data_IF_021540968915
#
_entry.id   IF_021540968915
#
_cell.length_a   1.000
_cell.length_b   1.000
_cell.length_c   1.000
_cell.angle_alpha   90.00
_cell.angle_beta   90.00
_cell.angle_gamma   90.00
#
_symmetry.space_group_name_H-M   'P 1'
#
loop_
_entity.id
_entity.type
_entity.pdbx_description
1 polymer ?
#
# COMPACT_ATOMS: atom_id res chain seq x y z
N UNK A 1 -7.80 16.06 34.73
CA UNK A 1 -7.20 16.44 33.64
C UNK A 1 -7.72 16.71 32.59
N UNK A 2 -7.76 18.41 32.67
CA UNK A 2 -9.01 18.33 31.03
C UNK A 2 -8.11 18.78 29.84
N UNK A 3 -8.65 18.21 28.89
CA UNK A 3 -8.15 17.36 27.25
C UNK A 3 -8.33 18.93 26.55
N UNK A 4 -7.95 19.88 26.06
CA UNK A 4 -7.81 20.87 25.03
C UNK A 4 -9.15 20.20 24.02
N UNK A 5 -10.48 20.90 23.30
CA UNK A 5 -11.00 20.76 22.61
C UNK A 5 -10.52 21.43 20.71
N UNK A 6 -11.01 20.64 20.26
CA UNK A 6 -10.16 20.94 19.10
C UNK A 6 -11.07 21.99 18.34
N UNK A 7 -10.71 22.75 17.45
CA UNK A 7 -11.16 23.95 16.73
C UNK A 7 -11.66 23.73 15.33
N UNK A 8 -12.50 24.24 14.79
CA UNK A 8 -13.00 24.22 13.52
C UNK A 8 -11.66 24.39 12.42
N UNK A 9 -10.92 24.85 12.60
CA UNK A 9 -9.56 24.77 11.72
C UNK A 9 -8.69 24.16 11.33
N UNK A 10 -8.87 22.66 12.90
CA UNK A 10 -8.07 21.52 12.95
C UNK A 10 -6.91 21.62 13.70
N UNK A 11 -7.27 22.95 14.80
CA UNK A 11 -5.78 23.20 15.41
C UNK A 11 -6.51 23.57 16.68
N UNK A 12 -5.54 22.99 18.10
CA UNK A 12 -5.79 22.80 19.48
C UNK A 12 -6.06 24.36 19.60
N UNK A 13 -7.31 24.51 20.63
CA UNK A 13 -7.57 25.27 21.74
C UNK A 13 -5.89 25.23 22.52
N UNK A 14 -5.27 26.25 23.23
CA UNK A 14 -4.49 26.66 24.29
C UNK A 14 -4.99 26.82 25.32
N UNK A 15 -4.58 26.27 27.04
CA UNK A 15 -5.02 26.07 27.91
C UNK A 15 -5.05 27.87 28.25
N UNK A 16 -6.64 27.92 28.66
CA UNK A 16 -7.32 29.31 28.63
C UNK A 16 -7.73 30.23 27.72
N UNK A 17 -8.07 29.57 26.39
CA UNK A 17 -8.36 30.11 25.03
C UNK A 17 -9.92 30.10 25.22
N UNK A 18 -10.45 30.74 24.97
CA UNK A 18 -11.85 30.93 25.07
C UNK A 18 -12.25 30.37 23.39
N UNK A 19 -12.75 29.75 23.32
CA UNK A 19 -13.46 29.40 21.69
C UNK A 19 -15.16 29.77 21.49
N UNK A 20 -14.85 30.81 20.78
CA UNK A 20 -16.06 31.70 20.14
C UNK A 20 -16.57 30.97 18.96
N UNK A 21 -17.76 30.50 18.23
CA UNK A 21 -18.17 30.23 17.30
C UNK A 21 -17.44 29.33 16.76
N UNK A 22 -16.98 28.14 17.53
CA UNK A 22 -15.81 27.41 17.10
C UNK A 22 -14.38 27.49 16.53
N UNK A 23 -14.22 28.72 16.56
CA UNK A 23 -12.81 29.05 16.34
C UNK A 23 -12.07 30.08 17.36
N UNK A 24 -10.99 29.92 17.55
CA UNK A 24 -9.72 30.20 18.39
C UNK A 24 -9.31 31.41 18.10
N UNK A 25 -8.69 32.54 19.17
CA UNK A 25 -8.54 33.36 18.15
C UNK A 25 -7.35 33.73 17.00
N UNK A 26 -6.70 32.55 16.80
CA UNK A 26 -5.20 32.27 16.09
C UNK A 26 -6.39 32.20 14.84
N UNK A 27 -7.40 31.62 14.69
CA UNK A 27 -7.98 31.07 13.90
C UNK A 27 -9.12 32.12 13.07
N UNK A 28 -9.02 32.95 14.02
CA UNK A 28 -10.39 34.43 13.61
C UNK A 28 -8.69 35.03 12.78
N UNK A 29 -7.91 35.43 13.20
CA UNK A 29 -6.91 36.54 12.23
C UNK A 29 -6.36 35.49 11.04
N UNK A 30 -6.59 34.21 10.66
CA UNK A 30 -6.33 33.60 9.28
C UNK A 30 -7.44 34.05 8.16
N UNK A 31 -9.11 33.95 8.81
CA UNK A 31 -10.20 34.25 8.43
C UNK A 31 -10.28 35.77 7.51
N UNK A 32 -9.67 37.00 8.14
CA UNK A 32 -9.86 37.66 7.60
C UNK A 32 -8.62 38.46 6.12
N UNK A 33 -7.50 37.43 6.13
CA UNK A 33 -6.76 37.59 5.00
C UNK A 33 -7.80 36.96 4.07
N UNK A 34 -8.34 36.14 3.97
CA UNK A 34 -8.81 35.35 2.51
C UNK A 34 -10.10 36.20 2.19
N UNK A 35 -10.63 37.13 2.30
CA UNK A 35 -11.32 37.88 1.34
C UNK A 35 -11.60 37.28 0.00
N UNK A 36 -12.03 36.75 -0.86
CA UNK A 36 -11.44 36.86 -1.94
C UNK A 36 -12.30 38.04 -2.80
N UNK A 37 -11.08 39.05 -3.96
CA UNK A 37 -11.64 40.29 -4.47
C UNK A 37 -12.35 39.94 -5.92
N UNK A 38 -13.78 40.36 -5.81
CA UNK A 38 -14.36 40.16 -7.04
C UNK A 38 -13.81 39.95 -8.43
N UNK A 39 -13.79 39.56 -9.46
CA UNK A 39 -12.77 39.52 -10.74
C UNK A 39 -14.68 39.88 -11.40
N UNK A 40 -13.83 40.69 -12.25
CA UNK A 40 -14.62 41.29 -13.84
C UNK A 40 -14.47 40.28 -14.35
N UNK A 41 -16.23 40.70 -15.21
CA UNK A 41 -16.23 39.57 -16.37
C UNK A 41 -15.79 40.04 -17.66
N UNK A 42 -14.77 39.27 -18.15
CA UNK A 42 -14.67 39.58 -19.47
C UNK A 42 -14.93 38.76 -20.46
N UNK A 43 -15.88 39.01 -21.62
CA UNK A 43 -16.02 38.16 -22.37
C UNK A 43 -14.70 37.97 -23.64
N UNK A 44 -14.60 37.31 -24.81
CA UNK A 44 -15.31 36.68 -25.60
C UNK A 44 -14.56 35.55 -26.93
N UNK A 45 -14.97 34.28 -27.02
CA UNK A 45 -14.12 34.01 -28.46
C UNK A 45 -13.51 33.49 -28.90
N UNK A 46 -12.56 32.86 -29.05
CA UNK A 46 -12.74 32.13 -30.68
C UNK A 46 -12.86 30.27 -30.71
N UNK A 47 -13.51 29.78 -30.85
CA UNK A 47 -13.63 27.77 -30.87
C UNK A 47 -14.00 27.67 -32.39
N UNK A 48 -13.18 27.29 -33.57
CA UNK A 48 -13.59 26.68 -34.46
C UNK A 48 -12.69 25.00 -34.52
N UNK A 49 -14.25 23.90 -34.23
CA UNK A 49 -13.65 22.64 -34.71
C UNK A 49 -13.30 22.45 -36.08
N UNK A 50 -12.15 21.63 -36.51
CA UNK A 50 -11.74 20.42 -37.46
C UNK A 50 -12.94 19.63 -37.24
N UNK A 51 -13.32 19.55 -38.47
CA UNK A 51 -13.84 17.85 -39.37
C UNK A 51 -14.51 17.82 -40.15
N UNK A 52 -14.34 17.45 -41.52
CA UNK A 52 -14.64 16.89 -42.69
C UNK A 52 -13.47 16.71 -43.60
N UNK A 53 -12.88 15.40 -43.97
CA UNK A 53 -13.66 13.76 -44.73
C UNK A 53 -13.51 13.90 -46.20
N UNK A 54 -12.86 12.71 -46.56
CA UNK A 54 -13.19 12.27 -48.18
C UNK A 54 -11.76 12.78 -49.02
N UNK A 55 -10.71 11.94 -49.61
CA UNK A 55 -10.25 11.36 -50.71
C UNK A 55 -11.61 10.96 -51.92
N UNK A 56 -10.98 10.57 -52.97
CA UNK A 56 -9.76 10.06 -53.61
C UNK A 56 -9.32 10.45 -54.86
N UNK A 57 -7.89 10.02 -55.43
CA UNK A 57 -7.58 10.57 -56.88
C UNK A 57 -5.88 9.92 -57.28
N UNK A 58 -5.61 8.45 -57.64
CA UNK A 58 -4.56 8.57 -57.90
C UNK A 58 -3.97 9.47 -59.43
N UNK A 59 -3.27 9.89 -59.79
CA UNK A 59 -2.47 9.81 -60.81
C UNK A 59 -0.98 9.48 -61.22
N UNK A 60 -0.59 9.12 -61.84
CA UNK A 60 0.91 8.22 -62.13
C UNK A 60 2.20 8.67 -62.15
N UNK A 61 3.29 8.82 -62.01
CA UNK A 61 4.40 9.34 -61.82
C UNK A 61 4.92 9.12 -63.70
N UNK A 62 5.55 9.92 -64.08
CA UNK A 62 6.48 9.87 -65.52
C UNK A 62 7.50 8.74 -65.41
N UNK A 63 7.87 7.52 -65.84
CA UNK A 63 8.98 7.00 -65.81
C UNK A 63 10.81 7.53 -66.33
N UNK A 64 11.40 7.30 -65.67
CA UNK A 64 12.89 7.69 -66.02
C UNK A 64 13.63 7.26 -68.02
N UNK A 65 14.20 8.11 -67.77
CA UNK A 65 14.67 8.68 -69.55
C UNK A 65 15.63 7.24 -69.40
N UNK A 66 16.10 6.71 -70.82
CA UNK A 66 16.99 5.50 -71.19
C UNK A 66 18.28 5.90 -71.19
N UNK A 67 19.05 4.39 -70.70
CA UNK A 67 20.48 4.37 -70.43
C UNK A 67 21.33 4.26 -71.50
N UNK A 68 22.11 5.47 -71.90
CA UNK A 68 23.05 4.84 -72.86
C UNK A 68 24.13 4.36 -72.39
N UNK A 69 24.50 3.49 -73.62
CA UNK A 69 25.39 2.37 -74.07
C UNK A 69 26.39 1.92 -73.10
N UNK A 70 27.24 0.67 -73.33
CA UNK A 70 28.41 0.55 -73.01
C UNK A 70 29.60 0.80 -74.40
N UNK A 71 30.41 1.79 -74.45
CA UNK A 71 31.81 1.49 -75.33
C UNK A 71 32.62 0.88 -74.65
N UNK A 72 32.60 -0.38 -75.36
CA UNK A 72 34.18 -1.50 -75.41
C UNK A 72 35.77 -0.41 -76.08
N UNK A 73 36.78 -0.17 -75.66
CA UNK A 73 37.57 0.26 -75.80
C UNK A 73 38.48 -0.91 -76.55
N UNK A 74 39.06 0.07 -77.77
CA UNK A 74 39.73 -0.79 -78.79
C UNK A 74 41.05 -1.22 -78.67
N UNK A 75 41.76 -1.96 -79.44
CA UNK A 75 43.40 -2.93 -79.05
C UNK A 75 44.27 -1.93 -78.99
N UNK A 76 45.16 -2.42 -78.66
CA UNK A 76 46.67 -2.25 -78.52
C UNK A 76 47.39 -2.13 -79.57
N UNK A 77 48.09 -1.23 -79.98
CA UNK A 77 49.06 -0.83 -81.44
C UNK A 77 50.68 -1.23 -80.87
N UNK A 78 50.98 -1.49 -82.02
CA UNK A 78 52.64 -2.46 -81.26
C UNK A 78 53.60 -1.14 -81.09
N UNK A 79 54.65 -2.33 -80.00
CA UNK A 79 55.98 -1.34 -79.39
C UNK A 79 56.67 -1.00 -80.21
N UNK A 80 57.11 0.41 -80.32
CA UNK A 80 58.79 0.60 -81.58
C UNK A 80 59.47 0.84 -80.43
N UNK A 81 60.87 0.32 -80.62
CA UNK A 81 61.73 0.77 -79.28
C UNK A 81 62.07 1.88 -79.07
N UNK A 82 62.73 1.69 -77.45
CA UNK A 82 62.96 3.21 -76.94
C UNK A 82 64.20 2.82 -76.45
N UNK A 83 65.45 3.49 -76.72
CA UNK A 83 66.60 3.04 -76.30
C UNK A 83 66.83 3.34 -75.25
N UNK A 84 67.11 2.96 -74.51
CA UNK A 84 67.62 3.08 -72.78
C UNK A 84 68.54 4.06 -72.40
N UNK A 85 68.32 5.46 -72.15
CA UNK A 85 69.10 6.67 -71.55
C UNK A 85 69.05 6.27 -70.57
N UNK A 86 70.58 6.47 -69.55
CA UNK A 86 70.14 6.57 -67.86
C UNK A 86 69.79 7.61 -67.65
N UNK A 87 68.47 7.37 -66.34
CA UNK A 87 67.83 8.81 -65.96
C UNK A 87 68.83 9.33 -65.45
N UNK A 88 68.40 11.30 -65.22
CA UNK A 88 69.28 11.39 -64.55
C UNK A 88 68.55 11.74 -62.82
N UNK A 89 69.86 11.81 -61.86
CA UNK A 89 68.82 12.17 -60.38
C UNK A 89 67.67 12.40 -60.07
N UNK A 90 67.19 11.87 -59.20
CA UNK A 90 65.63 12.38 -59.17
C UNK A 90 65.97 13.59 -58.39
N UNK A 91 65.37 14.57 -58.36
CA UNK A 91 65.53 16.16 -57.14
C UNK A 91 64.76 15.50 -55.98
N UNK A 92 64.94 15.45 -55.21
CA UNK A 92 64.63 15.16 -53.25
C UNK A 92 62.55 15.81 -53.84
N UNK A 93 62.03 15.13 -53.22
CA UNK A 93 60.80 15.44 -53.11
C UNK A 93 60.34 16.70 -52.34
N UNK A 94 59.05 17.95 -52.50
CA UNK A 94 58.96 18.78 -51.51
C UNK A 94 58.35 17.87 -50.04
N UNK A 95 58.76 18.75 -49.20
CA UNK A 95 58.27 17.75 -47.55
C UNK A 95 56.72 18.69 -47.41
N UNK A 96 55.52 18.25 -47.75
CA UNK A 96 54.55 18.75 -47.67
C UNK A 96 54.69 18.65 -46.20
N UNK A 97 54.02 19.55 -45.32
CA UNK A 97 53.67 19.24 -43.95
C UNK A 97 52.46 18.09 -43.91
N UNK A 98 52.61 17.51 -43.24
CA UNK A 98 51.21 16.53 -43.00
C UNK A 98 50.35 17.41 -42.51
N UNK A 99 49.29 16.91 -43.40
CA UNK A 99 47.70 17.81 -42.62
C UNK A 99 47.84 17.02 -40.94
N UNK A 100 47.21 17.86 -39.97
CA UNK A 100 46.69 18.05 -38.20
C UNK A 100 46.19 16.55 -38.62
N UNK A 101 46.62 15.36 -37.94
CA UNK A 101 46.11 14.45 -37.59
C UNK A 101 44.39 15.20 -36.68
N UNK A 102 43.40 14.70 -36.93
CA UNK A 102 42.25 15.13 -35.90
C UNK A 102 42.04 14.92 -35.09
N UNK A 103 42.28 15.10 -33.61
CA UNK A 103 42.61 14.77 -32.61
C UNK A 103 41.55 13.66 -32.09
N UNK A 104 42.07 12.36 -32.17
CA UNK A 104 40.66 11.58 -31.37
C UNK A 104 40.51 11.61 -30.06
N UNK A 105 39.42 11.61 -30.02
CA UNK A 105 39.14 12.15 -28.46
C UNK A 105 39.61 10.66 -27.90
N UNK A 106 39.96 10.93 -26.15
CA UNK A 106 40.64 9.75 -25.85
C UNK A 106 39.85 8.50 -25.57
N UNK A 107 40.01 7.27 -25.56
CA UNK A 107 39.83 5.86 -25.91
C UNK A 107 39.58 5.86 -24.18
N UNK A 108 40.20 6.12 -23.37
CA UNK A 108 39.96 5.80 -22.08
C UNK A 108 38.48 6.66 -21.46
N UNK A 109 38.05 8.02 -21.93
CA UNK A 109 36.85 8.51 -21.36
C UNK A 109 35.83 7.72 -21.83
N UNK A 110 35.70 7.42 -23.29
CA UNK A 110 34.79 5.68 -23.39
C UNK A 110 34.26 4.72 -22.27
N UNK A 111 35.35 4.43 -22.24
CA UNK A 111 35.73 2.79 -21.31
C UNK A 111 35.15 3.72 -19.55
N UNK A 112 35.49 4.84 -19.05
CA UNK A 112 35.17 5.46 -17.85
C UNK A 112 33.38 5.47 -18.04
N UNK A 113 32.64 5.64 -19.13
CA UNK A 113 31.48 6.19 -19.09
C UNK A 113 30.53 5.00 -19.06
N UNK A 114 31.24 3.48 -19.96
CA UNK A 114 30.83 2.80 -19.90
C UNK A 114 30.10 1.96 -18.27
N UNK A 115 31.70 1.93 -18.15
CA UNK A 115 31.70 1.51 -16.36
C UNK A 115 30.69 2.11 -15.51
N UNK A 116 30.60 3.65 -15.91
CA UNK A 116 30.00 4.23 -14.89
C UNK A 116 27.95 4.10 -15.04
N UNK A 117 27.98 3.55 -16.48
CA UNK A 117 26.99 3.64 -16.79
C UNK A 117 25.84 1.60 -16.45
N UNK A 118 26.90 0.75 -16.51
CA UNK A 118 26.71 -0.34 -15.79
C UNK A 118 26.64 -0.21 -14.49
N UNK A 119 27.70 0.33 -13.41
CA UNK A 119 27.53 0.09 -12.14
C UNK A 119 26.15 1.10 -11.78
N UNK A 120 25.90 2.32 -12.52
CA UNK A 120 24.49 3.01 -12.37
C UNK A 120 23.39 1.77 -12.92
N UNK A 121 23.23 0.85 -13.77
CA UNK A 121 22.24 -0.13 -14.12
C UNK A 121 22.16 -1.21 -12.82
N UNK A 122 23.89 -1.27 -12.36
CA UNK A 122 23.49 -2.75 -11.31
C UNK A 122 23.07 -2.33 -10.08
N UNK A 123 23.82 -0.80 -9.33
CA UNK A 123 22.79 -0.26 -8.44
C UNK A 123 21.09 0.18 -8.84
N UNK A 124 20.78 0.30 -9.91
CA UNK A 124 19.42 0.44 -9.79
C UNK A 124 18.87 -0.65 -9.63
N UNK A 125 19.49 -2.23 -10.69
CA UNK A 125 18.82 -3.23 -10.72
C UNK A 125 18.76 -3.98 -8.75
N UNK A 126 19.52 -3.64 -8.12
CA UNK A 126 19.83 -3.97 -6.23
C UNK A 126 18.15 -2.73 -5.64
N UNK A 127 17.78 -1.89 -6.02
CA UNK A 127 16.67 -1.46 -5.48
C UNK A 127 15.30 -1.87 -6.31
N UNK A 128 15.59 -1.91 -7.69
CA UNK A 128 14.20 -2.15 -8.23
C UNK A 128 13.78 -3.34 -8.35
N UNK A 129 14.66 -4.09 -8.37
CA UNK A 129 14.17 -6.15 -8.59
C UNK A 129 13.54 -6.43 -7.20
N UNK A 130 13.82 -6.30 -5.66
CA UNK A 130 13.61 -6.54 -4.74
C UNK A 130 12.04 -5.51 -4.88
N UNK A 131 11.52 -4.55 -5.28
CA UNK A 131 10.54 -3.97 -5.62
C UNK A 131 9.65 -4.34 -6.31
N UNK A 132 10.12 -4.83 -6.83
CA UNK A 132 9.09 -5.72 -8.18
C UNK A 132 8.45 -6.83 -7.77
N UNK A 133 9.62 -7.33 -6.87
CA UNK A 133 9.50 -8.96 -6.33
C UNK A 133 8.44 -8.84 -5.01
N UNK A 134 8.70 -7.75 -4.29
CA UNK A 134 7.46 -6.87 -3.71
C UNK A 134 6.13 -6.68 -4.30
N UNK A 135 6.23 -5.94 -5.24
CA UNK A 135 4.87 -5.65 -5.64
C UNK A 135 4.20 -7.38 -6.29
N UNK A 136 5.08 -8.22 -7.19
CA UNK A 136 4.49 -9.58 -7.85
C UNK A 136 4.19 -10.07 -6.66
N UNK A 137 4.26 -10.27 -5.10
CA UNK A 137 4.11 -11.33 -4.23
C UNK A 137 3.19 -10.37 -3.94
N UNK A 138 2.87 -9.57 -3.71
CA UNK A 138 1.76 -8.42 -3.06
C UNK A 138 0.51 -8.54 -4.00
N UNK A 139 0.98 -8.64 -5.21
CA UNK A 139 -0.02 -9.30 -6.42
C UNK A 139 -0.55 -10.41 -6.21
N UNK A 140 0.56 -11.13 -6.05
CA UNK A 140 -0.29 -13.00 -5.64
C UNK A 140 -1.53 -12.91 -4.87
N UNK A 141 -1.23 -11.84 -3.77
CA UNK A 141 -2.21 -12.02 -2.66
C UNK A 141 -3.53 -11.68 -3.04
N UNK A 142 -3.64 -11.18 -4.17
CA UNK A 142 -5.32 -11.05 -4.69
C UNK A 142 -5.82 -12.19 -5.03
N UNK A 143 -5.31 -13.64 -5.87
CA UNK A 143 -5.67 -14.74 -5.80
C UNK A 143 -5.06 -16.16 -4.84
N UNK A 144 -4.11 -15.81 -4.09
CA UNK A 144 -3.74 -16.94 -3.27
C UNK A 144 -4.04 -16.52 -1.78
N UNK A 145 -4.52 -16.90 -1.29
CA UNK A 145 -4.15 -16.56 0.61
C UNK A 145 -3.66 -17.52 0.79
N UNK A 146 -2.29 -16.89 1.56
CA UNK A 146 -1.14 -17.90 2.25
C UNK A 146 -1.91 -18.52 3.94
N UNK A 147 -2.38 -20.15 3.41
CA UNK A 147 -2.66 -20.43 4.97
C UNK A 147 -2.21 -19.73 5.80
N UNK A 148 -0.94 -19.28 6.60
CA UNK A 148 -0.69 -18.56 8.05
C UNK A 148 0.38 -17.48 7.52
N UNK A 149 0.54 -16.59 8.43
CA UNK A 149 1.35 -15.62 8.34
C UNK A 149 2.87 -15.81 8.88
N UNK A 150 3.61 -14.59 8.26
CA UNK A 150 5.11 -15.07 8.96
C UNK A 150 5.11 -14.85 10.94
N UNK A 151 4.18 -13.89 10.93
CA UNK A 151 3.89 -13.96 12.90
C UNK A 151 3.82 -15.02 13.26
N UNK A 152 2.80 -15.96 12.84
CA UNK A 152 1.74 -17.06 13.28
C UNK A 152 2.99 -18.14 13.48
N UNK A 153 4.06 -17.82 12.09
CA UNK A 153 4.98 -19.35 12.02
C UNK A 153 6.26 -19.32 13.13
N UNK A 154 6.08 -18.29 14.14
CA UNK A 154 7.19 -17.79 15.22
C UNK A 154 6.84 -18.17 16.55
N UNK A 155 5.21 -18.76 16.85
CA UNK A 155 5.04 -19.37 17.58
C UNK A 155 5.19 -20.76 17.27
N UNK A 156 5.77 -21.36 18.88
CA UNK A 156 6.06 -22.72 18.47
C UNK A 156 4.94 -23.41 19.32
N UNK A 157 4.30 -22.93 19.61
CA UNK A 157 2.43 -23.78 20.69
C UNK A 157 1.81 -23.60 19.34
N UNK A 158 0.38 -24.68 19.39
CA UNK A 158 -0.26 -25.37 18.81
C UNK A 158 -1.53 -23.43 18.98
N UNK A 159 -1.20 -22.60 17.75
CA UNK A 159 -1.97 -21.56 17.85
C UNK A 159 -3.90 -21.62 17.05
N UNK A 160 -4.35 -21.00 17.41
CA UNK A 160 -6.07 -21.32 17.45
C UNK A 160 -5.92 -20.09 16.28
N UNK A 161 -6.57 -20.77 14.88
CA UNK A 161 -7.39 -20.29 13.52
C UNK A 161 -7.54 -21.02 12.83
N UNK A 162 -8.47 -20.01 11.73
CA UNK A 162 -9.02 -20.81 10.91
C UNK A 162 -9.56 -19.35 9.82
N UNK A 163 -8.99 -19.41 8.57
CA UNK A 163 -9.64 -18.14 7.79
C UNK A 163 -10.94 -18.35 7.17
N UNK A 164 -11.52 -17.09 7.31
CA UNK A 164 -12.95 -16.47 6.80
C UNK A 164 -12.90 -15.47 5.80
N UNK A 165 -13.65 -15.94 4.35
CA UNK A 165 -13.80 -15.06 3.23
C UNK A 165 -14.86 -13.88 4.22
N UNK A 166 -14.42 -12.27 3.71
CA UNK A 166 -15.16 -11.12 3.73
C UNK A 166 -16.52 -11.40 3.53
N UNK A 167 -17.26 -12.02 2.55
CA UNK A 167 -18.33 -12.11 2.82
C UNK A 167 -19.05 -12.88 3.79
N UNK A 168 -18.35 -13.31 4.70
CA UNK A 168 -18.82 -14.58 5.72
C UNK A 168 -18.49 -13.82 7.34
N UNK A 169 -18.34 -12.03 6.90
CA UNK A 169 -17.77 -11.46 8.10
C UNK A 169 -18.87 -9.95 8.15
N UNK A 170 -19.00 -10.33 9.61
CA UNK A 170 -20.23 -9.02 10.06
C UNK A 170 -19.26 -7.86 9.17
N UNK A 171 -20.39 -6.94 8.83
CA UNK A 171 -19.98 -5.65 8.64
C UNK A 171 -20.18 -5.28 9.59
N UNK A 172 -20.47 -5.08 10.98
CA UNK A 172 -20.12 -4.40 12.52
C UNK A 172 -18.67 -4.39 12.68
N UNK A 173 -18.08 -5.86 12.22
CA UNK A 173 -16.52 -6.28 12.46
C UNK A 173 -15.97 -5.32 11.78
N UNK A 174 -16.12 -5.12 10.39
CA UNK A 174 -15.52 -4.76 9.17
C UNK A 174 -15.09 -3.37 9.77
N UNK A 175 -16.28 -2.69 10.07
CA UNK A 175 -16.42 -1.33 10.48
C UNK A 175 -15.76 -0.83 11.69
N UNK A 176 -16.06 -1.85 12.79
CA UNK A 176 -15.09 -1.29 14.04
C UNK A 176 -13.72 -1.40 13.56
N UNK A 177 -12.67 -2.31 12.89
CA UNK A 177 -11.94 -2.29 12.95
C UNK A 177 -11.24 -1.40 11.51
N UNK A 178 -11.92 -0.60 10.93
CA UNK A 178 -11.76 0.14 10.52
C UNK A 178 -12.02 1.80 10.62
N UNK A 179 -13.11 2.10 11.59
CA UNK A 179 -12.92 3.07 12.60
C UNK A 179 -11.86 2.70 13.85
N UNK A 180 -11.57 2.00 14.19
CA UNK A 180 -10.81 1.71 15.57
C UNK A 180 -9.34 1.92 15.32
N UNK A 181 -9.13 1.30 13.90
CA UNK A 181 -7.60 1.39 13.73
C UNK A 181 -6.96 2.34 12.76
N UNK A 182 -7.77 2.38 11.67
CA UNK A 182 -7.86 3.34 9.92
C UNK A 182 -8.78 3.88 9.81
N UNK A 183 -9.39 4.71 10.33
CA UNK A 183 -10.45 5.95 9.70
C UNK A 183 -10.23 6.21 8.49
N UNK A 184 -9.24 6.43 8.02
CA UNK A 184 -8.77 7.00 6.12
C UNK A 184 -8.92 5.49 5.09
N UNK A 185 -9.06 4.75 5.95
CA UNK A 185 -8.59 3.36 4.57
C UNK A 185 -8.92 3.56 4.18
N UNK A 186 -10.55 3.48 3.72
CA UNK A 186 -11.00 3.77 2.58
C UNK A 186 -11.25 4.92 1.91
N UNK A 187 -10.81 6.26 2.83
CA UNK A 187 -10.61 7.96 1.57
C UNK A 187 -9.85 8.00 1.38
N UNK A 188 -8.50 7.16 1.64
CA UNK A 188 -7.51 7.49 1.28
C UNK A 188 -6.44 6.86 0.39
N UNK A 189 -5.63 7.08 -0.99
CA UNK A 189 -4.90 6.07 -2.11
C UNK A 189 -3.43 5.45 -1.72
N UNK A 190 -2.91 6.15 -0.91
CA UNK A 190 -1.79 5.93 -0.30
C UNK A 190 -1.79 4.96 0.61
N UNK A 191 -1.03 3.90 1.15
CA UNK A 191 -0.94 3.15 2.38
C UNK A 191 -0.56 4.04 3.99
N UNK A 192 -0.26 5.46 3.79
CA UNK A 192 -0.17 5.97 4.79
C UNK A 192 -0.31 7.30 4.82
N UNK A 193 -0.12 8.39 4.91
CA UNK A 193 0.04 9.75 4.74
C UNK A 193 1.65 9.66 5.25
N UNK A 194 2.30 10.69 3.85
CA UNK A 194 3.83 10.71 4.24
C UNK A 194 4.16 11.43 5.19
N UNK A 195 3.45 12.66 5.38
CA UNK A 195 3.75 13.47 6.22
C UNK A 195 3.57 13.22 7.80
N UNK A 196 2.72 12.10 8.16
CA UNK A 196 2.41 11.93 9.65
C UNK A 196 3.96 10.67 9.42
N UNK A 197 4.20 9.94 9.05
CA UNK A 197 5.21 8.70 8.49
C UNK A 197 6.64 9.91 8.78
N UNK A 198 6.88 10.59 8.35
CA UNK A 198 7.77 11.91 8.39
C UNK A 198 8.03 12.38 9.48
N UNK A 199 6.67 12.64 10.12
CA UNK A 199 7.11 13.66 11.64
C UNK A 199 7.21 12.37 12.84
N UNK A 200 6.29 11.40 12.56
CA UNK A 200 6.63 9.87 13.35
C UNK A 200 8.14 9.53 13.36
N UNK A 201 8.93 9.82 12.13
CA UNK A 201 9.93 9.00 12.08
C UNK A 201 11.18 10.27 12.89
N UNK A 202 11.05 11.67 12.70
CA UNK A 202 11.23 12.55 13.76
C UNK A 202 11.60 12.56 14.96
N UNK A 203 10.04 12.45 15.43
CA UNK A 203 9.82 12.00 16.70
C UNK A 203 10.52 11.17 17.48
N UNK A 204 10.98 9.75 16.75
CA UNK A 204 11.71 8.74 17.05
C UNK A 204 13.10 9.00 17.23
N UNK A 205 13.61 9.56 16.18
CA UNK A 205 15.06 9.95 15.95
C UNK A 205 15.49 11.64 16.90
N UNK A 206 14.53 12.33 17.14
CA UNK A 206 14.37 13.31 18.29
C UNK A 206 14.68 12.54 20.14
N UNK A 207 14.23 11.80 20.17
CA UNK A 207 13.92 10.53 21.02
C UNK A 207 12.46 11.49 22.03
N UNK A 208 11.52 11.96 20.95
CA UNK A 208 10.31 12.58 21.62
C UNK A 208 9.25 11.30 21.98
N UNK A 209 8.23 10.95 23.06
CA UNK A 209 7.11 10.23 22.89
C UNK A 209 6.20 10.13 21.82
N UNK A 210 6.97 9.22 21.24
CA UNK A 210 5.90 8.78 19.72
C UNK A 210 4.06 8.53 20.08
N UNK A 211 3.80 8.73 19.63
CA UNK A 211 1.84 8.40 19.64
C UNK A 211 2.15 7.45 18.33
N UNK A 212 1.75 6.18 18.55
CA UNK A 212 2.10 5.23 17.70
C UNK A 212 0.51 5.06 17.16
N UNK A 213 0.42 4.93 15.86
CA UNK A 213 -0.89 4.53 14.99
C UNK A 213 -0.13 4.13 13.78
N UNK A 214 -0.09 2.76 13.99
CA UNK A 214 0.13 1.97 12.64
C UNK A 214 -1.21 2.11 11.32
N UNK A 215 -0.87 2.38 10.47
CA UNK A 215 -2.13 1.86 9.39
C UNK A 215 -2.63 0.70 9.45
N UNK A 216 -3.48 -0.13 8.97
CA UNK A 216 -4.19 -1.46 8.45
C UNK A 216 -2.66 -2.14 7.53
N UNK A 217 -2.79 -1.04 6.35
CA UNK A 217 -1.62 -1.66 5.29
C UNK A 217 -0.18 -2.48 6.22
N UNK A 218 -0.09 -1.37 6.84
CA UNK A 218 1.07 -1.37 7.51
C UNK A 218 1.25 -2.29 8.78
N UNK A 219 0.61 -2.34 9.46
CA UNK A 219 -0.11 -3.54 10.76
C UNK A 219 0.18 -5.18 9.86
N UNK A 220 -1.14 -4.66 8.59
CA UNK A 220 -0.98 -6.44 7.49
C UNK A 220 0.33 -6.59 7.31
N UNK A 221 1.08 -5.89 6.61
CA UNK A 221 2.79 -5.45 6.07
C UNK A 221 3.55 -6.24 7.35
N UNK A 222 3.35 -5.91 8.42
CA UNK A 222 4.50 -6.18 9.51
C UNK A 222 3.60 -7.65 9.93
N UNK A 223 2.59 -8.24 9.81
CA UNK A 223 2.46 -9.70 10.53
C UNK A 223 2.39 -10.56 9.11
N UNK A 224 2.45 -10.42 7.82
CA UNK A 224 2.72 -11.01 6.66
C UNK A 224 4.50 -11.20 6.68
N UNK A 225 4.84 -10.37 6.35
CA UNK A 225 6.41 -10.47 6.02
C UNK A 225 7.67 -10.10 6.92
N UNK A 226 7.27 -9.95 8.44
CA UNK A 226 8.78 -9.62 9.33
C UNK A 226 8.31 -10.55 10.59
N UNK A 227 9.35 -10.93 11.54
CA UNK A 227 9.35 -11.29 12.90
C UNK A 227 9.02 -10.12 13.32
N UNK A 228 8.84 -10.74 15.09
CA UNK A 228 8.67 -9.28 15.91
C UNK A 228 9.95 -8.44 16.32
N UNK A 229 10.73 -8.50 15.35
CA UNK A 229 12.42 -7.70 16.19
C UNK A 229 12.21 -6.31 15.87
N UNK A 230 12.43 -5.93 17.01
CA UNK A 230 12.29 -4.37 17.12
C UNK A 230 13.40 -3.72 16.76
N UNK A 231 13.57 -3.97 15.75
CA UNK A 231 14.74 -2.53 15.09
C UNK A 231 14.44 -1.70 14.60
N UNK A 232 14.48 -0.31 14.67
CA UNK A 232 14.34 1.03 14.26
C UNK A 232 14.70 1.13 12.40
N UNK A 233 15.78 0.55 11.92
CA UNK A 233 16.28 0.22 10.76
C UNK A 233 15.13 -0.88 9.90
N UNK A 234 14.79 -1.89 10.43
CA UNK A 234 13.40 -2.52 10.25
C UNK A 234 12.35 -1.76 9.67
N UNK A 235 12.03 -1.01 10.32
CA UNK A 235 10.96 -0.10 10.26
C UNK A 235 10.54 0.92 9.63
N UNK A 236 11.96 1.04 8.61
CA UNK A 236 12.05 1.71 7.61
C UNK A 236 11.40 1.08 6.29
N UNK A 237 12.16 -0.47 6.70
CA UNK A 237 11.58 -1.66 5.29
C UNK A 237 10.17 -1.73 5.20
N UNK A 238 9.73 -1.79 6.69
CA UNK A 238 7.98 -2.15 6.51
C UNK A 238 7.45 -1.24 5.53
N UNK A 239 7.94 -0.15 5.12
CA UNK A 239 7.35 1.17 4.64
C UNK A 239 6.50 0.32 2.86
N UNK A 240 7.59 -0.54 2.63
CA UNK A 240 7.63 -0.97 1.36
C UNK A 240 6.70 -1.81 1.39
N UNK A 241 6.19 -2.89 1.61
CA UNK A 241 5.30 -4.22 1.47
C UNK A 241 3.94 -3.30 1.79
N UNK A 242 4.04 -2.49 2.76
CA UNK A 242 2.12 -1.67 2.78
C UNK A 242 2.13 -0.86 1.58
N UNK A 243 3.29 -0.31 0.78
CA UNK A 243 2.98 0.94 0.41
C UNK A 243 2.61 -0.41 -1.68
N UNK A 244 3.25 -1.22 -1.11
CA UNK A 244 2.94 -2.29 -2.28
C UNK A 244 1.80 -3.08 -2.30
N UNK A 245 1.15 -3.55 -1.56
CA UNK A 245 -0.25 -3.86 -0.56
C UNK A 245 -1.54 -3.19 -1.28
N UNK A 246 -0.97 -1.73 -0.97
CA UNK A 246 -1.65 -0.55 -1.24
C UNK A 246 -2.23 -0.32 -2.29
N UNK A 247 -0.75 -0.25 -3.42
CA UNK A 247 -0.80 -0.23 -4.86
C UNK A 247 -1.74 -1.66 -5.56
N UNK A 248 -1.36 -2.61 -4.88
CA UNK A 248 -1.62 -3.97 -5.76
C UNK A 248 -3.41 -4.56 -4.87
N UNK A 249 -3.91 -3.75 -4.50
CA UNK A 249 -5.40 -4.79 -3.54
C UNK A 249 -6.16 -3.62 -3.32
N UNK A 250 -7.23 -4.29 -3.95
CA UNK A 250 -8.45 -3.09 -2.92
C UNK A 250 -8.49 -3.40 -1.71
N UNK A 251 -9.23 -2.00 -1.32
CA UNK A 251 -9.35 -2.17 0.10
C UNK A 251 -10.20 -3.30 0.79
N UNK A 252 -11.43 -4.01 0.16
CA UNK A 252 -11.85 -4.62 1.03
C UNK A 252 -10.79 -6.48 1.00
N UNK A 253 -10.36 -6.54 -0.04
CA UNK A 253 -9.11 -7.44 0.27
C UNK A 253 -8.03 -7.27 1.57
N UNK A 254 -7.97 -6.26 1.42
CA UNK A 254 -6.49 -5.91 2.79
C UNK A 254 -7.18 -6.16 3.52
N UNK A 255 -8.47 -5.61 3.97
CA UNK A 255 -9.33 -5.58 5.29
C UNK A 255 -9.81 -7.21 5.31
N UNK A 256 -9.57 -8.17 4.61
CA UNK A 256 -10.16 -9.57 4.69
C UNK A 256 -8.78 -10.15 5.08
N UNK A 257 -7.46 -9.80 4.35
CA UNK A 257 -6.14 -10.60 5.15
C UNK A 257 -6.17 -9.54 6.45
N UNK A 258 -5.89 -8.58 6.86
CA UNK A 258 -6.14 -7.89 8.18
C UNK A 258 -6.72 -8.55 8.70
N UNK A 259 -7.94 -8.62 8.75
CA UNK A 259 -8.79 -9.50 9.85
C UNK A 259 -8.59 -10.77 10.25
N UNK A 260 -7.65 -11.77 9.27
CA UNK A 260 -7.56 -13.33 9.40
C UNK A 260 -6.21 -12.84 9.86
N UNK A 261 -5.11 -12.26 9.60
CA UNK A 261 -3.92 -12.31 10.29
C UNK A 261 -3.73 -11.47 11.53
N UNK A 262 -4.70 -10.72 11.85
CA UNK A 262 -4.13 -10.33 13.38
C UNK A 262 -4.48 -10.96 14.48
N UNK A 263 -3.81 -10.65 15.61
CA UNK A 263 -3.91 -11.09 16.51
C UNK A 263 -4.98 -11.14 17.54
N UNK A 264 -5.88 -11.61 18.14
CA UNK A 264 -7.01 -11.48 19.00
C UNK A 264 -6.74 -11.67 20.53
N UNK A 265 -6.12 -12.51 20.96
CA UNK A 265 -5.70 -13.03 22.00
C UNK A 265 -3.97 -13.98 21.49
N UNK A 266 -3.75 -14.14 23.01
CA UNK A 266 -2.39 -15.07 23.00
C UNK A 266 -2.41 -16.01 22.23
N UNK A 267 -1.48 -16.96 21.13
CA UNK A 267 -1.84 -17.89 20.26
C UNK A 267 -3.58 -17.89 19.81
N UNK A 268 -3.78 -16.81 19.18
CA UNK A 268 -5.33 -16.70 18.76
C UNK A 268 -5.50 -15.60 17.43
N UNK A 269 -5.63 -16.09 16.73
CA UNK A 269 -5.35 -15.69 15.21
C UNK A 269 -6.59 -15.55 14.32
N UNK A 270 -6.93 -14.17 13.71
CA UNK A 270 -8.22 -14.22 12.54
C UNK A 270 -9.52 -14.18 13.51
N UNK A 271 -10.29 -13.47 12.93
CA UNK A 271 -11.76 -13.12 13.38
C UNK A 271 -12.27 -14.36 13.10
N UNK A 272 -12.10 -15.55 12.62
CA UNK A 272 -13.42 -16.70 13.13
C UNK A 272 -12.53 -17.57 14.06
N UNK A 273 -12.08 -17.46 14.40
CA UNK A 273 -10.82 -18.13 16.07
C UNK A 273 -11.58 -17.25 16.69
N UNK A 274 -11.30 -16.24 16.88
CA UNK A 274 -11.71 -14.98 17.75
C UNK A 274 -13.22 -15.03 18.45
N UNK A 275 -14.12 -15.12 17.38
CA UNK A 275 -16.00 -15.06 17.26
C UNK A 275 -15.98 -16.22 17.38
N UNK A 276 -15.76 -17.15 17.55
CA UNK A 276 -15.77 -18.33 18.31
C UNK A 276 -15.47 -18.98 19.66
N UNK A 277 -14.12 -18.30 20.19
CA UNK A 277 -13.41 -18.43 21.53
C UNK A 277 -14.03 -17.47 22.19
N UNK A 278 -14.17 -16.04 21.79
CA UNK A 278 -14.69 -15.36 22.90
C UNK A 278 -16.56 -15.19 22.78
N UNK A 279 -17.55 -15.58 21.44
CA UNK A 279 -18.51 -15.02 21.31
C UNK A 279 -19.27 -16.52 21.20
N UNK A 280 -18.70 -17.97 21.10
CA UNK A 280 -19.66 -19.03 20.55
C UNK A 280 -20.23 -18.62 19.57
N UNK A 281 -19.92 -17.68 19.07
CA UNK A 281 -20.71 -16.99 18.01
C UNK A 281 -19.82 -16.76 16.28
N UNK A 282 -20.70 -17.55 14.94
CA UNK A 282 -20.20 -17.53 13.78
C UNK A 282 -19.78 -15.90 13.60
N UNK A 283 -18.63 -15.43 12.49
CA UNK A 283 -18.19 -14.48 12.20
C UNK A 283 -19.23 -13.53 11.02
N UNK A 284 -20.30 -14.04 10.68
CA UNK A 284 -21.33 -13.59 10.05
C UNK A 284 -22.69 -12.83 10.75
N UNK A 285 -23.00 -13.78 11.63
CA UNK A 285 -23.51 -13.54 12.79
C UNK A 285 -23.13 -12.15 14.24
N UNK A 286 -21.80 -11.88 14.30
CA UNK A 286 -21.44 -11.21 14.92
C UNK A 286 -22.08 -9.74 14.74
N UNK A 287 -22.71 -9.61 16.30
CA UNK A 287 -23.45 -8.18 16.67
C UNK A 287 -22.43 -7.47 17.52
N UNK A 288 -23.33 -6.13 16.95
CA UNK A 288 -22.23 -4.61 17.33
C UNK A 288 -21.33 -4.70 18.27
N UNK A 289 -21.70 -4.65 19.34
CA UNK A 289 -21.34 -4.84 20.93
C UNK A 289 -19.83 -5.67 20.70
N UNK A 290 -20.21 -6.73 20.46
CA UNK A 290 -19.03 -8.07 20.40
C UNK A 290 -17.83 -7.52 19.16
N UNK A 291 -18.62 -6.96 18.15
CA UNK A 291 -17.36 -6.62 17.32
C UNK A 291 -16.58 -5.44 17.52
N UNK A 292 -17.28 -4.11 18.99
CA UNK A 292 -16.59 -3.42 18.98
C UNK A 292 -15.48 -3.78 19.76
N UNK A 293 -15.60 -5.16 20.98
CA UNK A 293 -15.02 -5.48 21.43
C UNK A 293 -14.26 -6.40 20.81
N UNK A 294 -14.10 -6.92 19.64
CA UNK A 294 -13.01 -7.59 18.64
C UNK A 294 -12.16 -6.32 18.51
N UNK A 295 -12.65 -4.96 17.97
CA UNK A 295 -11.65 -3.73 17.30
C UNK A 295 -11.07 -3.16 18.42
N UNK A 296 -11.82 -3.44 19.93
CA UNK A 296 -11.02 -2.47 21.25
C UNK A 296 -9.60 -3.90 21.72
N UNK A 297 -9.69 -4.56 21.29
CA UNK A 297 -8.32 -5.73 21.71
C UNK A 297 -7.00 -5.96 20.91
N UNK A 298 -7.56 -5.28 19.88
CA UNK A 298 -6.43 -5.87 18.70
C UNK A 298 -4.90 -4.73 18.80
N UNK A 299 -5.11 -3.68 20.09
CA UNK A 299 -3.51 -2.92 20.39
C UNK A 299 -3.19 -3.71 21.47
N UNK A 300 -3.49 -4.62 22.12
CA UNK A 300 -2.76 -5.16 23.19
C UNK A 300 -3.45 -6.59 23.29
N UNK A 301 -3.21 -7.17 22.19
CA UNK A 301 -3.74 -9.03 22.10
C UNK A 301 -3.35 -9.85 23.20
N UNK A 302 -1.94 -9.51 23.22
CA UNK A 302 -1.41 -10.39 24.54
C UNK A 302 -2.06 -10.33 26.17
N UNK A 303 -3.00 -9.00 26.22
CA UNK A 303 -3.72 -8.65 27.81
C UNK A 303 -5.26 -9.43 27.39
N UNK A 304 -5.34 -9.30 26.41
CA UNK A 304 -7.44 -10.01 26.53
C UNK A 304 -7.12 -11.44 26.96
N UNK A 305 -8.12 -11.06 28.10
CA UNK A 305 -8.90 -12.24 28.72
C UNK A 305 -9.81 -12.86 28.56
N UNK A 306 -10.33 -14.11 27.97
CA UNK A 306 -11.78 -14.94 28.15
C UNK A 306 -12.09 -14.94 29.55
N UNK A 307 -13.04 -14.80 29.65
CA UNK A 307 -13.93 -15.24 31.22
C UNK A 307 -14.51 -16.55 30.62
N UNK A 308 -14.90 -17.20 32.01
CA UNK A 308 -15.47 -18.12 32.13
C UNK A 308 -16.75 -18.56 31.32
N UNK A 309 -17.04 -19.44 30.58
CA UNK A 309 -18.83 -19.59 30.09
C UNK A 309 -18.34 -18.76 28.68
N UNK A 310 -17.79 -17.82 28.19
CA UNK A 310 -17.49 -16.49 26.98
C UNK A 310 -16.99 -15.57 27.96
N UNK A 311 -16.90 -14.65 26.47
CA UNK A 311 -17.22 -13.28 26.67
C UNK A 311 -15.58 -12.92 26.97
N UNK A 312 -14.84 -11.27 27.08
CA UNK A 312 -13.98 -10.70 27.00
C UNK A 312 -13.79 -10.41 28.98
N UNK A 313 -12.78 -10.19 29.80
CA UNK A 313 -12.92 -9.80 30.46
C UNK A 313 -13.10 -8.07 30.61
N UNK A 314 -13.53 -7.21 31.04
CA UNK A 314 -13.50 -5.79 30.71
C UNK A 314 -13.99 -4.99 32.04
N UNK A 315 -13.37 -6.08 33.05
CA UNK A 315 -13.84 -5.69 34.64
C UNK A 315 -12.46 -4.86 34.84
N UNK A 316 -12.78 -3.65 35.29
CA UNK A 316 -11.83 -3.28 36.60
C UNK A 316 -10.85 -3.76 37.21
N UNK A 317 -10.66 -4.86 37.71
CA UNK A 317 -10.24 -5.37 38.35
C UNK A 317 -9.48 -6.98 37.69
N UNK A 318 -9.87 -6.70 36.58
CA UNK A 318 -9.28 -8.11 35.60
C UNK A 318 -7.46 -7.46 35.35
N UNK A 319 -6.48 -8.84 35.09
CA UNK A 319 -5.11 -9.50 35.59
C UNK A 319 -4.87 -8.36 34.68
N UNK A 320 -5.70 -7.39 33.39
CA UNK A 320 -4.81 -6.57 32.53
C UNK A 320 -5.92 -5.04 32.46
N UNK A 321 -5.69 -4.38 33.68
CA UNK A 321 -6.81 -3.42 33.72
C UNK A 321 -6.94 -2.36 32.49
N UNK A 322 -5.67 -2.21 31.71
CA UNK A 322 -5.28 -1.30 30.82
C UNK A 322 -6.28 -1.63 29.79
N UNK A 323 -5.82 -2.99 29.23
CA UNK A 323 -6.78 -3.87 27.93
C UNK A 323 -8.16 -3.84 28.53
N UNK A 324 -8.71 -4.32 29.46
CA UNK A 324 -10.22 -4.18 30.03
C UNK A 324 -10.48 -2.88 29.75
N UNK A 325 -9.86 -1.83 29.99
CA UNK A 325 -10.54 -0.37 29.67
C UNK A 325 -10.25 -0.22 28.35
N UNK A 326 -9.70 -0.25 27.26
CA UNK A 326 -9.43 -0.19 26.21
C UNK A 326 -10.76 -0.89 25.79
N UNK A 327 -10.72 -2.22 25.66
CA UNK A 327 -11.39 -2.85 24.80
C UNK A 327 -13.24 -2.30 25.84
N UNK A 328 -13.54 -2.17 27.13
CA UNK A 328 -14.85 -0.84 26.87
C UNK A 328 -14.99 0.39 26.65
N UNK A 329 -13.52 0.86 26.72
CA UNK A 329 -14.11 1.87 26.29
C UNK A 329 -14.20 2.09 24.59
N UNK A 330 -13.39 1.22 23.69
CA UNK A 330 -13.70 1.11 22.60
C UNK A 330 -15.04 0.70 22.28
N UNK A 331 -15.86 -0.37 23.03
CA UNK A 331 -17.18 -1.03 22.84
C UNK A 331 -18.59 -0.12 23.06
N UNK A 332 -18.35 0.90 24.38
CA UNK A 332 -19.34 1.59 24.99
C UNK A 332 -19.14 3.58 24.69
N UNK A 333 -18.14 3.70 23.98
CA UNK A 333 -17.93 5.16 24.21
C UNK A 333 -17.05 5.51 22.73
N UNK A 334 -15.89 4.73 22.36
CA UNK A 334 -14.99 5.27 21.17
C UNK A 334 -15.88 5.44 19.65
N UNK A 335 -16.21 3.83 19.81
CA UNK A 335 -16.80 3.20 18.12
C UNK A 335 -18.32 3.87 17.94
N UNK A 336 -19.00 3.58 18.67
CA UNK A 336 -20.40 4.48 18.87
C UNK A 336 -20.38 5.94 18.67
N UNK A 337 -19.14 6.64 19.17
CA UNK A 337 -19.21 7.69 18.73
C UNK A 337 -18.44 8.31 17.28
N UNK A 338 -17.73 7.32 16.62
CA UNK A 338 -16.90 7.28 15.67
C UNK A 338 -17.69 6.92 14.34
N UNK A 339 -18.75 5.85 14.85
CA UNK A 339 -20.15 5.49 13.97
C UNK A 339 -20.90 6.92 13.57
N UNK A 340 -21.48 7.01 14.50
CA UNK A 340 -22.25 8.49 14.15
C UNK A 340 -21.52 9.53 13.72
N UNK A 341 -20.27 9.40 14.07
CA UNK A 341 -19.51 10.80 13.18
C UNK A 341 -19.48 10.30 11.74
N UNK A 342 -19.37 9.15 11.40
CA UNK A 342 -19.23 8.47 10.11
C UNK A 342 -20.97 7.93 9.65
N UNK A 343 -22.42 9.12 10.07
CA UNK A 343 -23.12 8.91 9.93
C UNK A 343 -23.89 7.35 9.91
N UNK A 344 -23.40 6.47 9.95
CA UNK A 344 -23.69 4.97 10.35
C UNK A 344 -22.34 4.22 10.22
N UNK A 345 -22.24 3.36 10.31
CA UNK A 345 -21.41 1.87 9.94
C UNK A 345 -21.34 1.31 8.63
N UNK A 346 -22.29 1.79 7.46
CA UNK A 346 -22.61 1.31 6.66
C UNK A 346 -21.61 2.30 5.25
N UNK A 347 -21.69 3.69 5.59
CA UNK A 347 -20.54 4.67 5.29
C UNK A 347 -19.43 3.99 4.95
N UNK A 348 -18.81 3.91 6.24
CA UNK A 348 -17.66 3.08 6.76
C UNK A 348 -17.35 1.83 6.01
N UNK A 349 -17.84 0.91 5.89
CA UNK A 349 -17.93 -0.62 5.30
C UNK A 349 -17.77 0.23 3.04
N UNK A 350 -18.88 0.73 2.70
CA UNK A 350 -18.69 1.19 1.69
C UNK A 350 -17.91 2.05 1.21
N UNK A 351 -16.75 2.41 2.36
CA UNK A 351 -15.60 3.02 1.71
C UNK A 351 -14.49 2.64 1.65
N UNK A 352 -14.95 1.20 1.79
CA UNK A 352 -13.62 0.11 1.20
C UNK A 352 -14.23 -0.91 0.10
N UNK A 353 -15.70 -0.23 -0.23
CA UNK A 353 -16.40 -0.70 -1.78
C UNK A 353 -17.02 -2.02 -1.39
N UNK A 354 -17.29 -2.27 0.62
CA UNK A 354 -18.34 -3.03 0.72
C UNK A 354 -19.92 -2.45 0.77
N UNK A 355 -20.79 -3.06 -0.24
CA UNK A 355 -22.14 -2.53 0.06
C UNK A 355 -23.11 -3.31 0.41
N UNK A 356 -23.03 -4.88 0.59
CA UNK A 356 -23.52 -6.02 0.81
C UNK A 356 -23.56 -5.81 2.10
N UNK A 357 -23.99 -7.49 3.05
CA UNK A 357 -23.80 -7.48 3.98
C UNK A 357 -23.62 -9.49 4.40
N UNK A 358 -22.98 -9.48 5.59
CA UNK A 358 -22.87 -10.91 5.01
C UNK A 358 -24.34 -12.15 5.33
N UNK A 359 -25.29 -11.27 5.71
CA UNK A 359 -26.46 -12.05 5.11
C UNK A 359 -27.13 -12.14 3.51
N UNK A 360 -26.22 -11.25 2.75
CA UNK A 360 -26.76 -11.31 1.70
C UNK A 360 -25.54 -12.95 0.83
N UNK A 361 -25.18 -13.27 1.35
CA UNK A 361 -23.93 -14.50 1.18
C UNK A 361 -24.40 -15.22 2.37
N UNK A 362 -25.69 -15.54 2.76
CA UNK A 362 -26.62 -16.82 3.48
C UNK A 362 -26.39 -18.09 2.48
N UNK A 363 -27.19 -17.68 1.22
CA UNK A 363 -26.39 -19.42 0.55
C UNK A 363 -25.44 -20.01 -0.17
N UNK A 364 -24.52 -19.01 0.68
CA UNK A 364 -23.52 -19.55 0.07
C UNK A 364 -22.41 -20.89 1.29
N UNK A 365 -23.03 -20.77 2.41
CA UNK A 365 -23.49 -21.26 3.65
C UNK A 365 -23.58 -22.87 4.11
N UNK A 366 -23.03 -23.99 4.08
CA UNK A 366 -21.90 -23.67 4.78
C UNK A 366 -21.06 -24.02 3.38
N UNK A 367 -19.57 -23.17 3.74
CA UNK A 367 -18.12 -23.50 2.97
C UNK A 367 -17.11 -23.77 3.79
N UNK A 368 -16.38 -24.09 3.17
CA UNK A 368 -14.60 -24.31 3.34
C UNK A 368 -14.39 -22.76 4.40
N UNK A 369 -15.04 -21.62 3.72
CA UNK A 369 -14.46 -20.34 4.16
C UNK A 369 -15.37 -19.51 5.04
N UNK A 370 -16.16 -20.21 4.97
CA UNK A 370 -17.74 -19.43 5.95
C UNK A 370 -17.49 -19.37 7.51
N UNK A 371 -16.27 -20.44 7.87
CA UNK A 371 -16.22 -20.23 9.21
C UNK A 371 -18.15 -20.47 10.28
N UNK A 372 -18.99 -21.43 9.47
CA UNK A 372 -19.95 -21.23 9.67
C UNK A 372 -20.23 -22.27 11.28
N UNK A 373 -18.98 -23.13 11.53
CA UNK A 373 -18.81 -23.58 12.69
C UNK A 373 -17.95 -23.10 13.50
N UNK A 374 -17.58 -24.02 14.79
CA UNK A 374 -16.51 -23.66 15.57
C UNK A 374 -15.55 -24.39 14.85
N UNK A 375 -14.20 -23.49 14.85
CA UNK A 375 -13.02 -24.37 14.11
C UNK A 375 -12.48 -25.60 15.45
N UNK A 376 -11.54 -26.59 15.11
CA UNK A 376 -10.98 -27.91 15.95
C UNK A 376 -10.08 -27.18 16.73
N UNK A 377 -8.63 -26.08 16.18
CA UNK A 377 -8.21 -25.28 17.06
C UNK A 377 -8.58 -24.74 18.32
N UNK A 378 -9.96 -24.35 18.06
CA UNK A 378 -10.62 -23.63 19.49
C UNK A 378 -11.13 -24.20 19.50
N UNK A 379 -11.75 -25.19 19.62
CA UNK A 379 -12.26 -26.47 20.61
C UNK A 379 -11.53 -27.15 21.57
N UNK A 380 -10.60 -27.71 20.66
CA UNK A 380 -9.31 -27.81 21.37
C UNK A 380 -8.76 -27.29 22.92
N UNK A 381 -8.95 -25.98 22.49
CA UNK A 381 -8.25 -25.13 23.32
C UNK A 381 -9.10 -24.59 24.25
N UNK A 382 -10.59 -24.44 24.01
CA UNK A 382 -11.29 -24.83 24.81
C UNK A 382 -11.74 -25.59 26.13
N UNK A 383 -11.21 -26.97 25.66
CA UNK A 383 -11.15 -27.65 26.19
C UNK A 383 -10.21 -28.36 27.21
N UNK A 384 -9.30 -27.17 27.13
CA UNK A 384 -8.01 -27.01 28.08
C UNK A 384 -8.48 -25.75 29.20
N UNK A 385 -8.72 -24.49 28.20
CA UNK A 385 -8.63 -23.61 29.16
C UNK A 385 -10.24 -23.34 30.09
N UNK A 386 -11.05 -23.84 29.27
CA UNK A 386 -12.43 -23.57 29.77
C UNK A 386 -13.03 -25.15 29.88
N UNK A 387 -13.06 -25.97 30.40
CA UNK A 387 -13.81 -27.69 30.40
C UNK A 387 -14.78 -27.92 30.42
N UNK A 388 -15.63 -26.98 31.35
CA UNK A 388 -17.04 -26.88 31.34
C UNK A 388 -18.02 -26.04 30.43
N UNK A 389 -17.00 -25.45 29.28
CA UNK A 389 -17.83 -24.78 27.99
C UNK A 389 -18.62 -25.79 27.78
N UNK A 390 -19.79 -25.38 27.46
CA UNK A 390 -20.74 -25.98 26.24
C UNK A 390 -21.39 -25.02 25.17
N UNK A 391 -20.84 -25.26 23.43
CA UNK A 391 -21.40 -24.41 22.82
C UNK A 391 -22.47 -24.71 22.53
N UNK A 392 -23.43 -23.49 22.06
CA UNK A 392 -24.99 -23.51 22.28
C UNK A 392 -25.31 -23.76 20.41
N UNK A 393 -24.15 -24.06 19.53
CA UNK A 393 -24.24 -24.65 18.57
C UNK A 393 -24.33 -26.50 18.32
N UNK A 394 -24.11 -26.72 19.46
CA UNK A 394 -23.26 -28.51 19.61
C UNK A 394 -24.60 -28.96 19.47
N UNK A 395 -25.61 -29.27 19.78
CA UNK A 395 -26.78 -30.01 19.60
C UNK A 395 -27.47 -30.34 18.62
#
# INVERSE_FOLDING_TARGET
MWWPSRCACGRWARPGEKVVDGLCPRCRATRDRYRPRPVRAGSEQYRSRTAGSAAPGSAPRPGPPPNPQYRTPPPSSPRRGLQWRPAPSRPSAPTWPRPAQPDTPPVAAGRRRRRLRVAAVAAAGVVVLPLSGMAVVAASLRWWTPSQSNFMRIDDGPIAYQYVSIDHISRYVIASAVAHEDDLLGLRKQAFHWGDFLDRATAVLSGERQQTYSTIPQQLAKNMFFTPDQSMLRKAVEVVPSVALRATMSDARIMELYLNYAQFGPDLYGVCAASWYYFDTPPSEMYPYHAMQLAGMLPNPEDVVRLPGGGVDTSPDAPYPSAAFHINGAANVDLPARFDAWGGWQNITASLGIEDSAADHADARPSADSCSTMPDSVRERLAVEDPGFVSAGGM
#
